data_IF_665497637347
#
_entry.id   IF_665497637347
#
_cell.length_a   1.000
_cell.length_b   1.000
_cell.length_c   1.000
_cell.angle_alpha   90.00
_cell.angle_beta   90.00
_cell.angle_gamma   90.00
#
_symmetry.space_group_name_H-M   'P 1'
#
loop_
_entity.id
_entity.type
_entity.pdbx_description
1 polymer ?
#
# COMPACT_ATOMS: atom_id res chain seq x y z
N UNK A 1 14.06 65.69 26.36
CA UNK A 1 12.44 64.92 25.50
C UNK A 1 13.72 63.88 24.97
N UNK A 2 13.73 62.90 25.22
CA UNK A 2 14.09 61.52 24.92
C UNK A 2 13.24 60.66 24.11
N UNK A 3 13.51 60.43 22.71
CA UNK A 3 12.39 60.09 21.89
C UNK A 3 13.14 58.79 21.97
N UNK A 4 12.61 57.61 23.08
CA UNK A 4 12.75 55.92 22.34
C UNK A 4 12.19 55.76 21.28
N UNK A 5 12.64 55.58 20.04
CA UNK A 5 12.27 54.91 18.86
C UNK A 5 12.40 53.15 19.08
N UNK A 6 11.46 52.56 19.33
CA UNK A 6 11.55 51.20 19.63
C UNK A 6 11.52 50.60 18.39
N UNK A 7 12.64 50.16 17.78
CA UNK A 7 12.80 49.20 16.57
C UNK A 7 11.37 48.73 16.48
N UNK A 8 10.59 48.44 15.95
CA UNK A 8 9.38 47.21 15.83
C UNK A 8 10.31 46.39 15.40
N UNK A 9 10.65 45.01 16.23
CA UNK A 9 11.19 43.88 15.41
C UNK A 9 10.29 43.22 14.28
N UNK A 10 10.36 43.30 13.03
CA UNK A 10 9.90 42.47 11.95
C UNK A 10 9.32 41.04 12.57
N UNK A 11 8.52 41.14 13.00
CA UNK A 11 8.00 39.45 13.03
C UNK A 11 8.82 38.66 12.01
N UNK A 12 8.42 37.03 12.53
CA UNK A 12 8.40 36.35 10.92
C UNK A 12 7.93 36.70 9.73
N UNK A 13 8.61 36.45 8.85
CA UNK A 13 7.89 36.35 7.14
C UNK A 13 6.32 35.03 7.66
N UNK A 14 5.59 35.86 7.51
CA UNK A 14 4.17 35.35 6.91
C UNK A 14 4.53 33.98 6.24
N UNK A 15 3.88 32.88 6.40
CA UNK A 15 3.33 31.80 5.61
C UNK A 15 2.41 32.33 4.61
N UNK A 16 2.85 31.99 2.96
CA UNK A 16 1.74 32.56 2.26
C UNK A 16 0.23 31.39 2.50
N UNK A 17 0.04 30.47 3.02
CA UNK A 17 -0.92 29.26 3.25
C UNK A 17 -1.60 30.02 5.02
N UNK A 18 -1.05 30.75 5.45
CA UNK A 18 -1.35 30.98 7.00
C UNK A 18 -1.12 29.42 7.84
N UNK A 19 -0.06 28.95 7.17
CA UNK A 19 0.24 27.64 8.20
C UNK A 19 1.88 27.77 8.38
N UNK A 20 2.29 28.91 10.17
CA UNK A 20 3.44 28.72 10.67
C UNK A 20 4.53 27.35 10.10
N UNK A 21 5.56 27.75 8.94
CA UNK A 21 6.83 27.06 8.82
C UNK A 21 6.66 26.51 7.91
N UNK A 22 5.24 26.22 7.05
CA UNK A 22 5.02 25.70 6.10
C UNK A 22 5.72 25.08 4.91
N UNK A 23 6.39 26.92 4.35
CA UNK A 23 7.44 27.28 3.05
C UNK A 23 8.62 26.75 3.46
N UNK A 24 9.19 27.17 4.55
CA UNK A 24 10.51 27.00 5.33
C UNK A 24 10.42 25.16 5.29
N UNK A 25 9.73 24.42 5.75
CA UNK A 25 10.22 22.88 5.69
C UNK A 25 9.73 22.42 4.07
N UNK A 26 8.63 22.94 3.02
CA UNK A 26 8.85 22.55 1.72
C UNK A 26 10.23 23.04 0.83
N UNK A 27 10.79 24.12 1.27
CA UNK A 27 12.05 24.42 0.90
C UNK A 27 13.39 23.87 1.01
N UNK A 28 12.99 23.16 2.52
CA UNK A 28 14.14 22.28 2.91
C UNK A 28 13.97 20.91 2.87
N UNK A 29 12.84 20.33 2.14
CA UNK A 29 12.31 18.90 1.73
C UNK A 29 12.43 19.13 0.15
N UNK A 30 12.20 19.90 -0.96
CA UNK A 30 12.19 20.18 -2.21
C UNK A 30 14.08 20.43 -2.54
N UNK A 31 14.70 21.06 -2.07
CA UNK A 31 16.06 21.22 -2.09
C UNK A 31 16.87 20.10 -2.91
N UNK A 32 17.19 18.96 -2.04
CA UNK A 32 17.59 18.50 -2.62
C UNK A 32 17.05 17.92 -4.34
N UNK A 33 15.76 17.72 -4.36
CA UNK A 33 15.85 17.42 -6.14
C UNK A 33 15.41 18.90 -6.67
N UNK A 34 15.95 19.96 -6.40
CA UNK A 34 15.36 20.74 -7.40
C UNK A 34 16.26 20.90 -9.27
N UNK A 35 17.34 20.16 -9.11
CA UNK A 35 18.08 19.42 -10.53
C UNK A 35 16.78 18.30 -10.78
N UNK A 36 16.31 17.31 -10.48
CA UNK A 36 15.12 16.35 -10.75
C UNK A 36 13.96 16.95 -12.15
N UNK A 37 13.66 18.76 -11.31
CA UNK A 37 12.50 18.84 -11.83
C UNK A 37 13.03 19.91 -12.97
N UNK A 38 12.49 19.72 -14.07
CA UNK A 38 12.25 20.55 -15.43
C UNK A 38 11.52 21.43 -15.93
N UNK A 39 10.30 21.08 -15.13
CA UNK A 39 9.16 21.86 -15.55
C UNK A 39 9.08 23.39 -14.28
N UNK A 40 9.45 23.53 -13.39
CA UNK A 40 8.81 24.58 -12.09
C UNK A 40 10.15 24.85 -11.94
N UNK A 41 10.55 25.87 -11.23
CA UNK A 41 11.40 26.33 -10.77
C UNK A 41 11.11 25.53 -9.16
N UNK A 42 12.34 26.07 -8.03
CA UNK A 42 12.16 25.89 -6.88
C UNK A 42 11.00 26.31 -6.48
N UNK A 43 10.72 28.01 -6.50
CA UNK A 43 10.01 28.08 -5.67
C UNK A 43 8.67 27.77 -6.42
N UNK A 44 8.46 27.80 -7.43
CA UNK A 44 6.97 27.42 -8.15
C UNK A 44 6.83 26.25 -7.41
N UNK A 45 7.77 25.01 -7.15
CA UNK A 45 7.76 23.29 -6.84
C UNK A 45 6.93 24.09 -5.39
N UNK A 46 7.52 24.63 -4.88
CA UNK A 46 7.15 25.39 -3.18
C UNK A 46 5.86 26.00 -3.37
N UNK A 47 5.58 26.64 -4.26
CA UNK A 47 4.21 27.12 -4.59
C UNK A 47 2.89 25.64 -4.37
N UNK A 48 3.81 25.28 -5.39
CA UNK A 48 2.52 24.56 -6.04
C UNK A 48 2.24 23.25 -4.74
N UNK A 49 3.23 22.34 -4.32
CA UNK A 49 2.92 22.07 -3.02
C UNK A 49 2.38 22.36 -2.10
N UNK A 50 2.53 23.47 -1.38
CA UNK A 50 2.15 24.01 -0.35
C UNK A 50 0.57 24.39 -0.54
N UNK A 51 0.07 24.69 -1.75
CA UNK A 51 -0.72 25.29 -1.89
C UNK A 51 -1.74 23.92 -2.03
N UNK A 52 -1.66 22.66 -2.37
CA UNK A 52 -2.21 21.29 -2.43
C UNK A 52 -2.41 20.64 -0.71
N UNK A 53 -1.24 20.86 -0.62
CA UNK A 53 -1.39 21.01 1.57
C UNK A 53 -2.08 21.72 2.19
N UNK A 54 -1.97 22.74 1.66
CA UNK A 54 -3.26 24.19 2.71
C UNK A 54 -4.44 23.38 2.00
N UNK A 55 -5.08 23.48 0.80
CA UNK A 55 -6.32 22.84 0.73
C UNK A 55 -6.35 21.70 1.01
N UNK A 56 -5.55 20.45 1.37
CA UNK A 56 -6.38 18.92 1.46
C UNK A 56 -6.35 19.24 3.12
N UNK A 57 -5.84 20.05 3.96
CA UNK A 57 -5.87 20.42 4.70
C UNK A 57 -6.95 21.31 5.21
N UNK A 58 -7.42 22.36 5.00
CA UNK A 58 -8.51 22.74 5.04
C UNK A 58 -10.10 22.01 4.86
N UNK A 59 -9.81 20.69 3.39
CA UNK A 59 -10.98 20.03 3.56
C UNK A 59 -10.91 19.14 4.51
N UNK A 60 -9.86 18.40 5.24
CA UNK A 60 -9.68 17.99 6.33
C UNK A 60 -10.39 18.17 7.96
N UNK A 61 -9.83 19.62 7.98
CA UNK A 61 -10.29 20.44 8.85
C UNK A 61 -11.97 20.28 9.45
N UNK A 62 -12.93 19.97 8.53
CA UNK A 62 -14.13 19.55 7.96
C UNK A 62 -14.50 18.14 8.75
N UNK A 63 -13.61 17.55 8.83
CA UNK A 63 -13.43 15.95 9.36
C UNK A 63 -14.35 16.45 10.91
N UNK A 64 -16.14 15.68 10.89
CA UNK A 64 -16.87 15.10 11.90
C UNK A 64 -16.22 14.56 13.15
N UNK A 65 -15.18 13.61 12.66
CA UNK A 65 -14.25 13.10 13.69
C UNK A 65 -13.49 13.71 14.96
N UNK A 66 -13.29 15.20 14.25
CA UNK A 66 -12.07 16.15 14.94
C UNK A 66 -12.85 16.39 16.08
N UNK A 67 -14.45 16.53 15.85
CA UNK A 67 -15.40 17.27 17.06
C UNK A 67 -15.61 16.28 18.71
N UNK A 68 -15.20 14.77 17.98
CA UNK A 68 -15.36 13.90 18.73
C UNK A 68 -13.83 13.90 20.03
N UNK A 69 -14.21 13.45 21.35
CA UNK A 69 -13.53 13.20 22.43
C UNK A 69 -12.82 11.95 22.11
N UNK A 70 -12.00 11.60 21.61
CA UNK A 70 -11.09 10.18 21.26
C UNK A 70 -9.64 9.71 22.53
N UNK A 71 -9.74 8.45 22.04
CA UNK A 71 -8.56 7.95 22.73
C UNK A 71 -7.03 8.03 21.96
N UNK A 72 -6.23 7.46 22.60
CA UNK A 72 -4.65 7.37 21.85
C UNK A 72 -4.63 7.08 20.30
N UNK A 73 -5.45 5.97 20.37
CA UNK A 73 -5.25 4.86 19.33
C UNK A 73 -6.41 5.56 17.54
N UNK A 74 -7.30 6.52 18.51
CA UNK A 74 -8.19 7.12 17.44
C UNK A 74 -7.67 8.27 16.86
N UNK A 75 -6.70 9.17 17.67
CA UNK A 75 -5.58 9.93 17.31
C UNK A 75 -4.62 9.47 16.37
N UNK A 76 -3.83 8.49 16.79
CA UNK A 76 -3.28 8.27 15.52
C UNK A 76 -4.21 7.66 14.62
N UNK A 77 -5.32 7.21 14.17
CA UNK A 77 -5.92 7.16 13.20
C UNK A 77 -5.93 7.81 12.05
N UNK A 78 -6.94 9.23 12.67
CA UNK A 78 -7.00 10.29 12.37
C UNK A 78 -5.60 11.26 11.43
N UNK A 79 -4.61 10.66 12.28
CA UNK A 79 -3.17 11.31 12.32
C UNK A 79 -2.96 10.78 10.58
N UNK A 80 -2.96 9.49 10.31
CA UNK A 80 -2.77 8.70 9.06
C UNK A 80 -3.70 8.74 8.11
N UNK A 81 -4.94 9.02 8.40
CA UNK A 81 -5.99 9.14 7.53
C UNK A 81 -5.86 10.94 6.89
N UNK A 82 -5.59 11.75 7.80
CA UNK A 82 -5.22 12.88 6.94
C UNK A 82 -3.42 13.03 6.42
N UNK A 83 -2.47 12.46 6.90
CA UNK A 83 -1.60 12.40 6.26
C UNK A 83 -1.63 11.72 4.65
N UNK A 84 -2.46 10.85 4.58
CA UNK A 84 -2.96 9.91 3.41
C UNK A 84 -3.89 10.85 2.44
N UNK A 85 -4.55 11.93 3.23
CA UNK A 85 -5.70 12.59 2.08
C UNK A 85 -4.86 13.82 1.68
N UNK A 86 -3.61 14.29 2.22
CA UNK A 86 -2.56 15.40 1.38
C UNK A 86 -1.79 14.48 0.88
N UNK A 87 -1.33 13.57 0.67
CA UNK A 87 -0.58 12.97 0.24
C UNK A 87 -1.02 12.37 -1.48
N UNK A 88 -2.67 12.25 -1.19
CA UNK A 88 -2.89 11.63 -2.40
C UNK A 88 -3.19 12.78 -3.45
N UNK A 89 -3.98 13.74 -2.80
CA UNK A 89 -3.71 15.18 -3.17
C UNK A 89 -2.79 15.84 -4.11
N UNK A 90 -1.48 15.41 -3.34
CA UNK A 90 0.05 15.55 -3.87
C UNK A 90 0.44 15.05 -5.17
N UNK A 91 0.16 13.32 -5.20
CA UNK A 91 0.36 12.26 -5.75
C UNK A 91 -0.49 13.23 -7.08
N UNK A 92 -1.87 13.33 -6.85
CA UNK A 92 -2.62 13.37 -8.16
C UNK A 92 -2.15 14.51 -9.01
N UNK A 93 -1.19 15.36 -8.49
CA UNK A 93 -0.59 16.41 -9.68
C UNK A 93 0.36 16.60 -9.72
N UNK A 94 1.13 15.45 -9.50
CA UNK A 94 2.76 15.62 -9.62
C UNK A 94 2.95 14.10 -9.99
N UNK A 95 1.98 12.71 -10.18
CA UNK A 95 2.19 11.93 -10.54
C UNK A 95 3.06 11.36 -11.48
N UNK A 96 3.69 12.15 -12.22
CA UNK A 96 4.44 11.91 -13.18
C UNK A 96 5.80 12.39 -12.78
N UNK A 97 6.05 13.32 -11.74
CA UNK A 97 7.12 13.43 -11.27
C UNK A 97 8.07 12.67 -10.67
N UNK A 98 9.59 12.23 -11.20
CA UNK A 98 10.69 11.42 -10.70
C UNK A 98 11.11 11.57 -9.42
N UNK A 99 10.52 13.36 -8.73
CA UNK A 99 11.35 13.57 -7.59
C UNK A 99 10.14 12.93 -6.04
N UNK A 100 8.73 13.18 -6.74
CA UNK A 100 7.71 13.00 -5.93
C UNK A 100 8.10 11.94 -5.03
N UNK A 101 9.06 10.56 -4.82
CA UNK A 101 8.60 9.11 -3.81
C UNK A 101 10.06 9.46 -2.96
N UNK A 102 10.77 10.99 -3.66
CA UNK A 102 12.37 10.89 -3.06
C UNK A 102 11.87 12.09 -2.30
N UNK A 103 10.74 13.10 -2.03
CA UNK A 103 11.13 14.13 -1.26
C UNK A 103 10.82 13.30 0.60
N UNK A 104 11.45 14.06 1.72
CA UNK A 104 11.04 13.83 2.91
C UNK A 104 9.53 14.59 3.08
N UNK A 105 8.54 14.38 3.42
CA UNK A 105 7.38 15.11 3.56
C UNK A 105 6.74 15.41 4.89
N UNK A 106 7.41 14.89 6.05
CA UNK A 106 6.96 14.32 7.29
C UNK A 106 7.29 15.85 7.82
N UNK A 107 8.58 16.41 7.69
CA UNK A 107 8.29 17.69 8.21
C UNK A 107 7.61 18.77 8.01
N UNK A 108 6.90 18.60 6.24
CA UNK A 108 5.94 19.65 5.66
C UNK A 108 4.65 19.09 6.73
N UNK A 109 4.31 18.27 6.15
CA UNK A 109 3.14 17.47 7.09
C UNK A 109 2.74 17.58 8.67
N UNK A 110 3.95 17.57 9.13
CA UNK A 110 4.35 17.97 11.10
C UNK A 110 3.62 19.52 11.16
N UNK A 111 4.11 20.30 10.02
CA UNK A 111 3.35 21.61 10.45
C UNK A 111 2.35 21.77 9.86
N UNK A 112 1.90 21.09 8.97
CA UNK A 112 0.23 21.37 8.73
C UNK A 112 -0.84 20.82 9.41
N UNK A 113 0.01 19.53 10.33
CA UNK A 113 -1.04 19.13 11.12
C UNK A 113 -0.97 19.87 12.44
N UNK A 114 -0.12 20.44 12.76
CA UNK A 114 -0.03 21.13 13.99
C UNK A 114 -0.67 22.49 13.99
N UNK A 115 -1.10 22.61 12.60
CA UNK A 115 -1.60 23.93 12.32
C UNK A 115 -3.34 23.63 12.20
N UNK A 116 -3.62 22.56 11.40
CA UNK A 116 -4.79 22.10 11.30
C UNK A 116 -5.19 21.52 12.67
N UNK A 117 -4.52 20.44 13.18
CA UNK A 117 -5.20 19.36 14.40
C UNK A 117 -5.11 20.72 15.48
N UNK A 118 -5.10 21.57 15.94
CA UNK A 118 -4.90 21.84 17.03
C UNK A 118 -6.12 22.38 17.82
N UNK A 119 -6.45 22.26 18.90
CA UNK A 119 -7.03 22.39 19.87
C UNK A 119 -8.42 21.49 19.49
N UNK A 120 -8.32 20.64 18.92
CA UNK A 120 -9.32 19.22 18.59
C UNK A 120 -9.37 18.55 19.56
N UNK A 121 -10.52 18.29 20.47
CA UNK A 121 -10.50 17.22 21.36
C UNK A 121 -10.43 15.84 21.11
N UNK A 122 -10.53 15.85 19.74
CA UNK A 122 -10.26 14.38 19.49
C UNK A 122 -8.57 13.91 20.37
N UNK A 123 -7.52 14.80 20.04
CA UNK A 123 -6.32 15.09 20.52
C UNK A 123 -5.98 15.27 22.18
N UNK A 124 -6.74 15.68 22.62
CA UNK A 124 -6.96 16.04 24.09
C UNK A 124 -5.69 15.25 25.02
N UNK A 125 -5.31 14.36 24.31
CA UNK A 125 -4.60 13.27 25.12
C UNK A 125 -3.07 12.83 24.47
N UNK A 126 -2.98 13.08 23.08
CA UNK A 126 -2.03 12.96 22.29
C UNK A 126 -1.13 14.38 22.24
N UNK A 127 0.25 14.06 22.78
CA UNK A 127 1.34 14.38 23.02
C UNK A 127 1.79 15.50 21.43
N UNK A 128 2.23 16.15 21.52
CA UNK A 128 2.92 16.69 20.39
C UNK A 128 4.07 15.89 20.26
N UNK A 129 5.00 15.34 20.09
CA UNK A 129 6.39 14.55 20.04
C UNK A 129 5.56 13.35 19.20
N UNK A 130 4.06 12.98 20.17
CA UNK A 130 3.89 11.76 19.26
C UNK A 130 2.89 11.82 18.04
N UNK A 131 2.62 13.41 17.85
CA UNK A 131 1.81 13.35 16.50
C UNK A 131 3.23 13.41 15.31
N UNK A 132 4.26 13.90 15.69
CA UNK A 132 5.65 13.83 15.07
C UNK A 132 5.52 12.55 14.42
N UNK A 133 6.21 11.34 15.45
CA UNK A 133 5.78 9.95 15.41
C UNK A 133 4.84 9.32 14.34
N UNK A 134 3.49 9.71 14.76
CA UNK A 134 2.52 9.51 13.91
C UNK A 134 2.60 9.48 12.30
N UNK A 135 2.79 10.97 12.04
CA UNK A 135 3.11 11.38 10.76
C UNK A 135 3.76 11.15 9.61
N UNK A 136 5.44 10.85 10.41
CA UNK A 136 6.27 9.75 9.88
C UNK A 136 6.17 8.32 9.75
N UNK A 137 5.16 8.01 10.59
CA UNK A 137 4.74 6.29 10.21
C UNK A 137 4.04 6.44 8.98
N UNK A 138 2.72 7.84 9.07
CA UNK A 138 2.26 7.68 7.86
C UNK A 138 2.94 8.00 6.71
N UNK A 139 3.59 8.58 6.62
CA UNK A 139 4.47 9.02 5.08
C UNK A 139 5.38 7.93 4.56
N UNK A 140 6.08 7.09 6.24
CA UNK A 140 6.81 6.11 5.44
C UNK A 140 5.72 4.62 4.82
N UNK A 141 4.61 4.81 5.80
CA UNK A 141 3.73 4.00 5.15
C UNK A 141 2.80 4.20 3.82
N UNK A 142 3.02 5.47 3.54
CA UNK A 142 2.12 5.66 2.28
C UNK A 142 3.26 5.49 1.24
N UNK A 143 4.70 5.92 1.23
CA UNK A 143 5.46 5.95 0.56
C UNK A 143 6.13 4.21 -0.01
N UNK A 144 5.56 3.59 1.18
CA UNK A 144 5.71 1.95 0.79
C UNK A 144 4.77 1.01 0.36
N UNK A 145 4.07 2.06 0.06
CA UNK A 145 2.22 1.43 -0.61
C UNK A 145 2.48 2.63 -1.99
N UNK A 146 3.22 2.91 -2.10
CA UNK A 146 3.25 4.03 -3.76
C UNK A 146 4.50 3.06 -4.55
N UNK A 147 5.48 2.53 -3.66
CA UNK A 147 6.45 1.39 -4.03
C UNK A 147 5.77 0.72 -4.47
N UNK A 148 5.21 -0.23 -3.41
CA UNK A 148 4.83 -1.60 -3.88
C UNK A 148 3.48 -1.26 -4.96
N UNK A 149 2.94 -0.50 -5.26
CA UNK A 149 2.08 -0.15 -6.26
C UNK A 149 3.07 -0.09 -7.58
N UNK A 150 3.70 0.67 -7.71
CA UNK A 150 5.18 0.55 -9.02
C UNK A 150 5.25 -0.95 -9.19
N UNK A 151 6.01 -1.01 -8.12
CA UNK A 151 6.55 -3.04 -8.51
C UNK A 151 5.86 -3.55 -8.90
N UNK A 152 4.46 -4.00 -8.13
CA UNK A 152 3.49 -4.21 -9.16
C UNK A 152 3.04 -4.40 -10.64
N UNK A 153 2.91 -3.29 -10.76
CA UNK A 153 3.01 -2.62 -12.17
C UNK A 153 3.74 -2.80 -13.34
N UNK A 154 4.98 -2.94 -12.77
CA UNK A 154 6.14 -3.08 -13.59
C UNK A 154 6.03 -4.79 -13.67
N UNK A 155 5.70 -5.23 -12.55
CA UNK A 155 6.39 -6.47 -12.78
C UNK A 155 4.72 -7.47 -13.71
N UNK A 156 3.71 -6.71 -13.85
CA UNK A 156 2.42 -7.13 -14.77
C UNK A 156 2.70 -6.20 -15.93
N UNK A 157 3.46 -5.68 -16.59
CA UNK A 157 3.94 -5.15 -17.21
C UNK A 157 5.38 -6.02 -18.46
N UNK A 158 5.81 -6.64 -17.24
CA UNK A 158 6.91 -7.50 -18.01
C UNK A 158 6.41 -8.18 -18.41
N UNK A 159 4.87 -9.49 -17.96
CA UNK A 159 4.41 -10.52 -17.63
C UNK A 159 3.72 -10.38 -19.19
N UNK A 160 3.62 -11.54 -19.83
CA UNK A 160 2.43 -11.92 -21.01
C UNK A 160 0.96 -11.48 -20.83
N UNK A 161 0.62 -10.85 -19.75
CA UNK A 161 -0.65 -9.94 -20.06
C UNK A 161 -1.29 -9.25 -20.80
N UNK A 162 -2.45 -9.66 -21.36
CA UNK A 162 -2.66 -8.39 -22.37
C UNK A 162 -3.32 -7.10 -21.82
N UNK A 163 -2.95 -6.12 -22.58
CA UNK A 163 -2.98 -4.87 -22.42
C UNK A 163 -4.38 -3.88 -21.40
N UNK A 164 -5.14 -4.71 -21.64
CA UNK A 164 -6.89 -4.64 -21.27
C UNK A 164 -6.90 -5.24 -20.29
N UNK A 165 -6.21 -6.08 -19.61
CA UNK A 165 -6.45 -7.27 -18.36
C UNK A 165 -5.38 -6.53 -17.40
N UNK A 166 -4.85 -5.95 -17.48
CA UNK A 166 -3.26 -5.60 -16.83
C UNK A 166 -3.57 -4.37 -15.69
N UNK A 167 -4.77 -3.47 -15.42
CA UNK A 167 -5.57 -3.08 -14.18
C UNK A 167 -6.01 -4.04 -13.39
N UNK A 168 -6.46 -4.80 -14.13
CA UNK A 168 -8.01 -6.18 -13.53
C UNK A 168 -6.37 -6.49 -12.52
N UNK A 169 -5.50 -7.14 -13.49
CA UNK A 169 -4.51 -8.11 -12.66
C UNK A 169 -3.94 -7.59 -11.58
N UNK A 170 -3.43 -6.32 -11.61
CA UNK A 170 -2.84 -5.30 -10.27
C UNK A 170 -3.69 -5.83 -9.52
N UNK A 171 -5.06 -5.00 -9.50
CA UNK A 171 -6.08 -5.32 -8.41
C UNK A 171 -6.14 -6.93 -7.57
N UNK A 172 -5.83 -7.43 -8.66
CA UNK A 172 -5.80 -8.84 -8.02
C UNK A 172 -4.72 -9.24 -7.24
N UNK A 173 -3.81 -8.75 -7.90
CA UNK A 173 -2.73 -9.38 -6.33
C UNK A 173 -2.55 -7.97 -5.57
N UNK A 174 -2.65 -6.89 -5.76
CA UNK A 174 -3.17 -6.09 -4.43
C UNK A 174 -3.97 -6.68 -3.41
N UNK A 175 -4.73 -6.94 -3.90
CA UNK A 175 -5.96 -7.60 -2.90
C UNK A 175 -5.64 -8.53 -2.49
N UNK A 176 -4.44 -9.60 -2.94
CA UNK A 176 -4.24 -11.02 -2.84
C UNK A 176 -2.88 -10.48 -1.66
N UNK A 177 -2.03 -9.67 -1.60
CA UNK A 177 -1.37 -9.32 -1.19
C UNK A 177 -1.66 -8.34 0.45
N UNK A 178 -2.59 -8.00 0.49
CA UNK A 178 -3.45 -7.39 1.76
C UNK A 178 -4.26 -8.95 2.30
N UNK A 179 -4.71 -9.33 1.96
CA UNK A 179 -5.71 -10.84 1.99
C UNK A 179 -4.56 -11.44 2.90
N UNK A 180 -3.03 -11.95 1.95
CA UNK A 180 -2.00 -13.13 2.23
C UNK A 180 -1.53 -12.99 3.89
N UNK A 181 -1.50 -11.44 4.25
CA UNK A 181 -0.70 -11.30 5.70
C UNK A 181 -1.88 -11.88 6.81
N UNK A 182 -3.11 -12.11 6.55
CA UNK A 182 -4.34 -12.86 6.91
C UNK A 182 -4.34 -14.17 6.84
N UNK A 183 -4.71 -14.61 5.55
CA UNK A 183 -4.92 -15.70 5.23
C UNK A 183 -3.92 -16.96 5.33
N UNK A 184 -2.48 -16.42 4.60
CA UNK A 184 -1.54 -17.48 4.19
C UNK A 184 -1.75 -18.53 5.51
N UNK A 185 -1.17 -19.82 4.68
CA UNK A 185 -1.27 -21.16 5.66
C UNK A 185 -0.12 -21.04 6.73
N UNK A 186 -0.04 -20.56 7.33
CA UNK A 186 1.13 -20.14 8.51
C UNK A 186 1.36 -21.34 9.50
N UNK A 187 1.93 -21.67 9.84
CA UNK A 187 2.83 -22.52 10.29
C UNK A 187 2.75 -24.04 9.30
N UNK A 188 2.56 -24.19 8.26
CA UNK A 188 2.45 -25.15 7.43
C UNK A 188 3.28 -25.86 6.83
N UNK A 189 4.71 -24.98 6.13
CA UNK A 189 5.62 -25.34 5.67
C UNK A 189 6.82 -25.29 6.80
N UNK A 190 8.31 -26.23 6.59
CA UNK A 190 9.51 -26.14 7.16
C UNK A 190 10.15 -25.84 6.02
N UNK A 191 11.09 -24.50 6.35
CA UNK A 191 12.41 -24.25 5.56
C UNK A 191 13.85 -24.25 6.26
N UNK A 192 15.11 -23.96 5.84
CA UNK A 192 16.29 -23.91 6.80
C UNK A 192 16.30 -23.09 8.10
N UNK A 193 15.30 -21.85 8.05
CA UNK A 193 14.87 -21.15 9.34
C UNK A 193 13.25 -20.88 9.56
N UNK A 194 12.71 -20.81 10.86
CA UNK A 194 11.55 -20.57 10.84
C UNK A 194 11.06 -18.90 10.11
N UNK A 195 12.05 -17.98 10.15
CA UNK A 195 11.28 -16.88 9.77
C UNK A 195 11.18 -17.27 7.92
N UNK A 196 12.23 -18.18 7.21
CA UNK A 196 12.09 -18.23 5.82
C UNK A 196 11.06 -18.96 5.56
N UNK A 197 10.83 -19.76 6.51
CA UNK A 197 9.04 -20.62 6.86
C UNK A 197 8.10 -19.80 6.39
N UNK A 198 8.10 -18.94 7.54
CA UNK A 198 6.97 -17.79 7.38
C UNK A 198 6.69 -17.06 5.82
N UNK A 199 8.16 -16.10 5.74
CA UNK A 199 8.50 -15.72 4.47
C UNK A 199 7.34 -16.52 3.37
N UNK A 200 8.17 -17.72 3.10
CA UNK A 200 7.36 -18.71 2.35
C UNK A 200 6.35 -18.94 2.04
N UNK A 201 5.71 -19.16 3.88
CA UNK A 201 3.76 -19.46 3.63
C UNK A 201 3.30 -18.17 2.81
N UNK A 202 3.74 -17.00 3.18
CA UNK A 202 3.32 -15.34 3.14
C UNK A 202 3.11 -15.92 1.50
N UNK A 203 4.16 -16.04 0.91
CA UNK A 203 4.38 -16.15 -0.95
C UNK A 203 3.30 -16.95 -1.28
N UNK A 204 3.29 -18.05 -0.87
CA UNK A 204 2.43 -19.27 -1.49
C UNK A 204 0.78 -18.77 -1.22
N UNK A 205 0.20 -18.23 0.24
CA UNK A 205 -0.72 -17.91 0.19
C UNK A 205 -1.16 -16.03 -0.47
N UNK A 206 -0.56 -15.64 -0.92
CA UNK A 206 -0.22 -14.73 -1.77
C UNK A 206 -0.90 -15.24 -3.30
N UNK A 207 -0.19 -16.34 -3.53
CA UNK A 207 -0.27 -16.85 -4.77
C UNK A 207 -1.64 -17.53 -4.80
N UNK A 208 -1.58 -18.51 -4.05
CA UNK A 208 -3.20 -19.17 -3.73
C UNK A 208 -4.11 -18.47 -3.91
N UNK A 209 -4.55 -16.69 -3.15
CA UNK A 209 -5.18 -16.29 -3.19
C UNK A 209 -5.78 -15.09 -4.60
N UNK A 210 -4.41 -14.76 -5.06
CA UNK A 210 -4.44 -14.35 -6.41
C UNK A 210 -5.14 -15.37 -7.51
N UNK A 211 -4.22 -16.58 -7.93
CA UNK A 211 -4.93 -17.80 -8.67
C UNK A 211 -6.42 -17.39 -8.89
N UNK A 212 -7.03 -17.61 -7.58
CA UNK A 212 -8.63 -18.12 -7.01
C UNK A 212 -9.05 -16.91 -7.35
N UNK A 213 -8.61 -15.67 -7.47
CA UNK A 213 -8.96 -14.40 -8.08
C UNK A 213 -9.38 -13.85 -9.40
N UNK A 214 -8.02 -14.61 -10.06
CA UNK A 214 -7.58 -13.91 -11.14
C UNK A 214 -8.01 -14.65 -12.05
N UNK A 215 -9.03 -15.92 -11.94
CA UNK A 215 -9.19 -17.20 -12.70
C UNK A 215 -9.71 -16.83 -14.43
N UNK A 216 -9.94 -16.08 -14.53
CA UNK A 216 -10.70 -15.53 -15.54
C UNK A 216 -9.73 -14.99 -16.59
N UNK A 217 -8.92 -13.99 -15.92
CA UNK A 217 -7.63 -13.59 -16.02
C UNK A 217 -6.90 -14.67 -16.69
N UNK A 218 -6.76 -15.37 -16.40
CA UNK A 218 -5.56 -16.93 -16.84
C UNK A 218 -5.97 -17.78 -17.42
N UNK A 219 -7.33 -17.52 -17.87
CA UNK A 219 -8.55 -18.34 -18.65
C UNK A 219 -8.31 -17.29 -20.12
N UNK A 220 -8.12 -16.31 -20.32
CA UNK A 220 -8.45 -15.48 -21.58
C UNK A 220 -7.62 -14.12 -21.62
N UNK A 221 -6.48 -13.89 -20.65
CA UNK A 221 -5.79 -13.12 -20.68
C UNK A 221 -4.25 -13.18 -21.08
N UNK A 222 -3.44 -14.42 -21.59
CA UNK A 222 -2.60 -14.65 -21.92
C UNK A 222 -2.47 -14.10 -23.47
N UNK A 223 -1.37 -13.57 -24.06
CA UNK A 223 -1.38 -12.96 -24.95
C UNK A 223 -1.43 -13.58 -26.36
N UNK A 224 -0.61 -14.93 -26.09
CA UNK A 224 -0.37 -15.44 -27.51
C UNK A 224 -1.08 -16.87 -27.55
N UNK A 225 -2.15 -17.63 -26.33
CA UNK A 225 -2.69 -18.54 -26.04
C UNK A 225 -3.88 -18.67 -26.66
N UNK A 226 -4.82 -19.10 -27.34
CA UNK A 226 -6.19 -19.27 -27.52
C UNK A 226 -7.35 -19.98 -26.62
N UNK A 227 -6.15 -21.15 -26.32
CA UNK A 227 -6.44 -21.67 -24.83
C UNK A 227 -5.68 -21.80 -23.78
N UNK A 228 -5.43 -20.98 -22.96
CA UNK A 228 -4.14 -21.11 -21.21
C UNK A 228 -4.46 -22.68 -21.12
N UNK A 229 -3.13 -23.39 -21.37
CA UNK A 229 -3.05 -24.66 -21.01
C UNK A 229 -2.87 -24.45 -19.07
N UNK A 230 -2.84 -25.23 -18.43
CA UNK A 230 -2.38 -25.10 -17.22
C UNK A 230 -0.95 -25.18 -16.47
N UNK A 231 -0.29 -25.38 -17.77
CA UNK A 231 1.18 -25.69 -17.56
C UNK A 231 1.76 -23.88 -18.14
N UNK A 232 0.99 -23.46 -18.74
CA UNK A 232 1.23 -21.70 -19.51
C UNK A 232 0.71 -20.77 -18.55
N UNK A 233 -0.30 -21.20 -17.25
CA UNK A 233 -0.99 -20.16 -16.39
C UNK A 233 0.42 -20.50 -15.14
N UNK A 234 0.92 -21.87 -14.75
CA UNK A 234 1.86 -22.13 -14.06
C UNK A 234 3.22 -21.15 -14.28
N UNK A 235 3.45 -21.09 -15.64
CA UNK A 235 4.70 -20.31 -16.21
C UNK A 235 4.29 -18.97 -16.01
N UNK A 236 3.21 -18.33 -16.31
CA UNK A 236 2.92 -16.84 -16.08
C UNK A 236 2.84 -17.18 -14.51
N UNK A 237 2.24 -17.53 -13.58
CA UNK A 237 2.50 -17.19 -12.49
C UNK A 237 3.70 -17.36 -11.65
N UNK A 238 4.63 -18.32 -12.11
CA UNK A 238 6.17 -18.40 -11.86
C UNK A 238 6.69 -17.47 -11.88
N UNK A 239 6.47 -16.35 -13.52
CA UNK A 239 7.55 -15.45 -13.79
C UNK A 239 6.84 -13.56 -13.55
N UNK A 240 5.27 -13.80 -13.21
CA UNK A 240 5.20 -12.37 -11.97
C UNK A 240 5.72 -12.54 -10.93
N UNK A 241 5.22 -14.01 -10.16
CA UNK A 241 6.24 -14.18 -8.71
C UNK A 241 7.62 -14.08 -8.53
N UNK A 242 8.72 -14.41 -9.76
CA UNK A 242 9.69 -14.14 -9.47
C UNK A 242 10.20 -12.57 -9.59
N UNK A 243 9.41 -11.95 -10.54
CA UNK A 243 9.19 -10.72 -10.80
C UNK A 243 9.06 -9.79 -9.54
N UNK A 244 7.58 -9.93 -8.83
CA UNK A 244 7.33 -9.53 -7.68
C UNK A 244 8.46 -9.59 -6.70
N UNK A 245 9.10 -10.89 -6.15
CA UNK A 245 10.01 -11.44 -5.39
C UNK A 245 11.36 -11.08 -5.69
N UNK A 246 12.16 -10.16 -6.17
CA UNK A 246 13.16 -10.18 -7.23
C UNK A 246 13.43 -8.97 -6.02
N UNK A 247 14.63 -9.16 -5.90
CA UNK A 247 15.62 -7.61 -4.93
C UNK A 247 15.28 -6.47 -5.58
N UNK A 248 15.44 -6.73 -6.73
CA UNK A 248 14.77 -5.35 -7.77
C UNK A 248 13.35 -4.39 -7.12
N UNK A 249 12.70 -5.38 -7.16
CA UNK A 249 11.18 -5.01 -7.12
C UNK A 249 10.59 -6.10 -6.22
N UNK A 250 11.61 -5.54 -4.79
CA UNK A 250 10.37 -5.91 -4.22
C UNK A 250 9.65 -5.83 -2.86
N UNK A 251 8.33 -6.87 -3.76
CA UNK A 251 7.26 -6.57 -3.15
C UNK A 251 6.69 -7.64 -1.92
N UNK A 252 7.96 -8.10 -1.55
CA UNK A 252 7.77 -8.86 -0.15
C UNK A 252 7.47 -7.71 1.24
N UNK A 253 7.06 -8.20 2.36
CA UNK A 253 6.68 -7.19 3.59
C UNK A 253 8.02 -7.21 3.86
N UNK A 254 8.60 -5.81 4.49
CA UNK A 254 10.00 -5.36 5.09
C UNK A 254 10.48 -5.95 6.16
N UNK A 255 9.32 -6.70 7.45
CA UNK A 255 8.89 -6.89 8.29
C UNK A 255 9.75 -8.20 8.29
N UNK A 256 8.99 -9.45 7.74
CA UNK A 256 9.42 -10.76 7.05
C UNK A 256 10.86 -10.83 5.96
N UNK A 257 11.15 -10.10 5.71
CA UNK A 257 12.31 -9.84 4.97
C UNK A 257 13.33 -9.94 6.32
N UNK A 258 13.29 -8.88 6.79
CA UNK A 258 14.22 -8.24 8.18
C UNK A 258 14.07 -9.53 9.20
N UNK A 259 13.15 -10.61 9.02
CA UNK A 259 13.37 -11.39 10.41
C UNK A 259 14.12 -12.46 9.84
N UNK A 260 13.81 -13.13 8.57
CA UNK A 260 14.69 -13.84 7.50
C UNK A 260 16.39 -13.75 7.59
N UNK A 261 16.70 -13.07 8.32
CA UNK A 261 17.83 -12.38 7.93
C UNK A 261 18.90 -12.51 6.45
N UNK A 262 18.46 -13.55 5.87
CA UNK A 262 19.07 -13.93 4.75
C UNK A 262 17.95 -13.54 3.47
N UNK A 263 18.56 -12.71 2.21
CA UNK A 263 17.42 -12.25 1.06
C UNK A 263 16.92 -13.62 0.53
N UNK A 264 16.25 -13.81 -0.10
CA UNK A 264 15.73 -15.13 -0.73
C UNK A 264 16.46 -14.84 -2.47
N UNK A 265 17.32 -16.13 -2.73
CA UNK A 265 17.61 -15.83 -4.26
C UNK A 265 16.88 -15.86 -4.88
N UNK A 266 17.87 -15.00 -6.43
CA UNK A 266 16.90 -14.64 -7.40
C UNK A 266 17.67 -15.45 -8.77
N UNK A 267 17.00 -16.28 -8.88
CA UNK A 267 15.67 -16.48 -9.20
C UNK A 267 15.15 -17.52 -8.44
N UNK A 268 14.33 -17.57 -7.21
CA UNK A 268 14.07 -18.40 -6.12
C UNK A 268 12.87 -19.59 -6.40
N UNK A 269 13.90 -20.99 -6.46
CA UNK A 269 13.19 -21.44 -6.92
C UNK A 269 12.02 -22.35 -6.07
N UNK A 270 11.54 -21.74 -5.15
CA UNK A 270 10.70 -22.08 -4.33
C UNK A 270 9.19 -21.10 -5.49
N UNK A 271 9.31 -20.20 -5.93
CA UNK A 271 8.07 -19.66 -6.41
C UNK A 271 7.60 -20.89 -7.25
N UNK A 272 8.43 -21.64 -8.40
CA UNK A 272 7.48 -22.63 -9.09
C UNK A 272 7.04 -23.63 -8.39
N UNK A 273 7.58 -24.09 -7.32
CA UNK A 273 7.39 -25.11 -6.53
C UNK A 273 5.86 -24.94 -5.80
N UNK A 274 5.38 -23.53 -5.45
CA UNK A 274 4.61 -22.64 -4.90
C UNK A 274 3.81 -22.69 -5.69
N UNK A 275 3.76 -22.43 -7.40
CA UNK A 275 2.61 -21.84 -8.52
C UNK A 275 2.22 -23.45 -8.62
N UNK A 276 3.12 -24.43 -8.93
CA UNK A 276 2.55 -25.58 -8.95
C UNK A 276 1.87 -26.40 -8.19
N UNK A 277 2.04 -26.55 -6.25
CA UNK A 277 1.14 -26.78 -5.54
C UNK A 277 0.10 -26.27 -5.17
N UNK A 278 -0.16 -24.72 -5.51
CA UNK A 278 -1.20 -24.01 -5.64
C UNK A 278 -2.32 -24.75 -7.00
N UNK A 279 -1.89 -24.72 -8.08
CA UNK A 279 -2.72 -25.17 -8.91
C UNK A 279 -3.05 -26.77 -9.02
N UNK A 280 -2.03 -27.51 -8.13
CA UNK A 280 -2.79 -28.84 -7.70
C UNK A 280 -3.71 -28.85 -6.64
N UNK A 281 -3.41 -28.25 -5.73
CA UNK A 281 -4.59 -28.12 -4.50
C UNK A 281 -6.01 -27.72 -5.72
N UNK A 282 -5.80 -26.76 -6.18
CA UNK A 282 -7.19 -26.07 -7.46
C UNK A 282 -7.71 -27.75 -7.79
N UNK A 283 -7.11 -28.28 -8.39
CA UNK A 283 -7.39 -29.26 -9.45
C UNK A 283 -8.16 -30.51 -8.52
N UNK A 284 -7.53 -30.82 -7.40
CA UNK A 284 -7.86 -31.70 -6.19
C UNK A 284 -9.22 -30.76 -5.77
N UNK A 285 -9.29 -30.12 -5.71
CA UNK A 285 -10.37 -29.05 -4.86
C UNK A 285 -11.75 -29.12 -5.77
N UNK A 286 -11.42 -29.20 -7.41
CA UNK A 286 -12.37 -29.13 -8.34
C UNK A 286 -13.26 -30.70 -8.53
N UNK A 287 -12.03 -31.40 -8.36
CA UNK A 287 -12.18 -32.93 -8.37
C UNK A 287 -12.93 -33.55 -7.40
N UNK A 288 -12.71 -32.58 -5.99
CA UNK A 288 -13.45 -33.15 -4.84
C UNK A 288 -15.04 -32.70 -4.78
N UNK A 289 -15.51 -31.43 -5.64
CA UNK A 289 -16.57 -31.06 -5.75
C UNK A 289 -17.13 -32.09 -6.90
N UNK A 290 -16.85 -31.83 -7.76
CA UNK A 290 -17.85 -32.81 -8.94
C UNK A 290 -17.64 -34.40 -8.33
N UNK A 291 -17.35 -34.58 -7.60
CA UNK A 291 -17.33 -36.45 -7.05
C UNK A 291 -18.17 -35.72 -5.51
N UNK A 292 -18.41 -35.14 -5.12
CA UNK A 292 -19.78 -34.71 -4.07
C UNK A 292 -20.74 -34.08 -5.02
N UNK A 293 -20.96 -33.40 -6.17
CA UNK A 293 -22.02 -33.60 -6.89
C UNK A 293 -22.80 -34.60 -7.22
N UNK A 294 -21.58 -35.38 -7.70
CA UNK A 294 -22.03 -36.55 -8.59
C UNK A 294 -23.01 -38.13 -7.34
N UNK A 295 -22.98 -37.65 -6.19
CA UNK A 295 -23.16 -38.68 -5.17
C UNK A 295 -24.98 -38.51 -5.11
N UNK A 296 -25.69 -39.09 -5.45
CA UNK A 296 -26.97 -39.08 -5.72
C UNK A 296 -27.41 -38.62 -3.96
N UNK A 297 -28.46 -36.88 -3.85
CA UNK A 297 -29.08 -36.98 -2.91
C UNK A 297 -29.76 -37.96 -2.01
N UNK A 298 -29.34 -37.69 -0.62
CA UNK A 298 -29.76 -38.84 0.10
C UNK A 298 -31.39 -38.83 -0.48
N UNK A 299 -32.08 -39.83 -0.08
CA UNK A 299 -33.50 -40.10 -0.70
C UNK A 299 -33.77 -39.26 0.88
N UNK A 300 -34.60 -38.25 0.62
CA UNK A 300 -35.59 -37.59 1.81
C UNK A 300 -36.54 -38.69 2.18
N UNK A 301 -36.31 -39.59 3.36
CA UNK A 301 -37.18 -40.39 3.91
C UNK A 301 -38.43 -40.02 4.02
N UNK A 302 -39.14 -39.99 3.64
CA UNK A 302 -40.28 -38.97 3.73
C UNK A 302 -41.04 -39.28 5.63
N UNK A 303 -40.88 -38.70 6.15
CA UNK A 303 -40.81 -38.85 7.58
C UNK A 303 -42.56 -38.77 7.58
N UNK A 304 -42.85 -40.09 7.73
CA UNK A 304 -43.92 -40.68 8.36
C UNK A 304 -45.24 -39.50 9.06
N UNK A 305 -45.84 -39.17 8.71
CA UNK A 305 -46.66 -38.21 9.48
C UNK A 305 -47.77 -39.02 10.35
N UNK A 306 -47.71 -39.65 11.90
CA UNK A 306 -47.84 -40.34 12.58
C UNK A 306 -49.18 -39.54 13.26
N UNK A 307 -50.37 -39.80 13.18
CA UNK A 307 -51.50 -38.85 13.44
C UNK A 307 -52.29 -40.05 14.66
N UNK A 308 -52.32 -40.05 15.70
CA UNK A 308 -53.39 -40.72 16.65
C UNK A 308 -52.89 -42.11 16.91
#
# INVERSE_FOLDING_TARGET
AAGGGGATEEGPPEDPWGIPGLATALEAALQPHADLETEWSPEEMVSQLGKRLSKAANKFALDERLKERGHAAQGKAIIQDFVLAILHSVTSSCYDKSWLLEVDYAPPLVAVAHHTLRGHKVFARTLFPAMEKHVQEAVLRWAEEERLDRCVWEAVEACAVKESLRKKCRGHIMAAYDEAHVKAPWDTLSADTPEMAMLQEFVKGWISLFVARAWDMLQHGLVEEVQPTRDSQVLLCTELFQNLTSPDGACLPSDLVAAAETTPPNPWPFIAQACEAVFGDMDEGDAGAAAAAAEPAPKRQRGGRGGA
#
